data_IF_021613084611
#
_entry.id   IF_021613084611
#
_cell.length_a   1.000
_cell.length_b   1.000
_cell.length_c   1.000
_cell.angle_alpha   90.00
_cell.angle_beta   90.00
_cell.angle_gamma   90.00
#
_symmetry.space_group_name_H-M   'P 1'
#
loop_
_entity.id
_entity.type
_entity.pdbx_description
1 polymer ?
#
# COMPACT_ATOMS: atom_id res chain seq x y z
N UNK A 1 50.09 -26.21 -16.51
CA UNK A 1 49.17 -24.83 -17.24
C UNK A 1 47.55 -24.40 -16.39
N UNK A 2 47.97 -23.78 -15.37
CA UNK A 2 46.72 -23.64 -15.42
C UNK A 2 45.81 -21.85 -15.42
N UNK A 3 45.27 -21.97 -16.79
CA UNK A 3 43.96 -20.46 -16.64
C UNK A 3 43.82 -19.69 -16.11
N UNK A 4 44.01 -18.69 -15.83
CA UNK A 4 43.22 -17.82 -14.62
C UNK A 4 42.28 -17.90 -14.94
N UNK A 5 41.44 -17.76 -14.09
CA UNK A 5 39.87 -17.30 -14.41
C UNK A 5 39.28 -16.14 -14.72
N UNK A 6 38.91 -15.49 -15.25
CA UNK A 6 38.45 -14.09 -15.91
C UNK A 6 37.94 -13.42 -14.31
N UNK A 7 38.77 -12.59 -14.12
CA UNK A 7 37.89 -11.51 -12.93
C UNK A 7 36.68 -10.91 -13.25
N UNK A 8 36.06 -11.15 -12.04
CA UNK A 8 34.67 -10.96 -12.36
C UNK A 8 35.11 -9.48 -12.16
N UNK A 9 35.19 -8.22 -13.08
CA UNK A 9 34.75 -7.01 -12.51
C UNK A 9 33.27 -6.69 -12.67
N UNK A 10 33.32 -6.44 -11.00
CA UNK A 10 31.71 -5.96 -10.92
C UNK A 10 31.48 -4.68 -11.58
N UNK A 11 30.27 -4.82 -11.95
CA UNK A 11 29.99 -3.21 -12.58
C UNK A 11 30.07 -2.13 -12.01
N UNK A 12 30.97 -1.87 -11.68
CA UNK A 12 31.07 0.09 -11.27
C UNK A 12 30.11 0.71 -11.73
N UNK A 13 29.37 0.70 -11.19
CA UNK A 13 28.00 2.75 -11.22
C UNK A 13 28.59 3.50 -11.16
N UNK A 14 28.65 4.26 -12.33
CA UNK A 14 28.88 5.70 -12.22
C UNK A 14 27.61 6.24 -12.04
N UNK A 15 27.75 7.03 -10.02
CA UNK A 15 26.57 7.84 -10.11
C UNK A 15 26.56 9.45 -10.62
N UNK A 16 27.35 9.68 -11.15
CA UNK A 16 27.68 10.92 -11.60
C UNK A 16 27.45 11.20 -13.00
N UNK A 17 26.55 9.49 -13.41
CA UNK A 17 26.38 10.11 -15.09
C UNK A 17 25.19 10.37 -15.09
N UNK A 18 25.01 11.42 -16.19
CA UNK A 18 23.78 12.09 -16.54
C UNK A 18 22.64 11.68 -16.69
N UNK A 19 23.32 10.34 -17.92
CA UNK A 19 21.82 9.54 -18.32
C UNK A 19 21.34 8.65 -17.55
N UNK A 20 22.13 8.02 -16.57
CA UNK A 20 21.72 7.76 -15.12
C UNK A 20 20.62 8.23 -14.40
N UNK A 21 20.68 9.82 -14.26
CA UNK A 21 20.69 10.45 -13.38
C UNK A 21 18.94 10.77 -14.65
N UNK A 22 18.93 11.22 -15.70
CA UNK A 22 17.64 11.21 -16.32
C UNK A 22 16.91 9.86 -16.58
N UNK A 23 17.42 8.96 -15.95
CA UNK A 23 16.43 7.65 -16.18
C UNK A 23 15.77 7.54 -15.05
N UNK A 24 16.45 7.88 -13.68
CA UNK A 24 16.50 7.96 -12.48
C UNK A 24 14.99 8.82 -12.06
N UNK A 25 15.10 9.96 -12.90
CA UNK A 25 14.33 11.37 -12.98
C UNK A 25 12.92 10.70 -13.61
N UNK A 26 12.91 9.68 -14.75
CA UNK A 26 11.61 9.29 -15.09
C UNK A 26 11.03 8.06 -14.17
N UNK A 27 11.23 7.57 -13.13
CA UNK A 27 11.33 6.70 -12.21
C UNK A 27 10.86 7.04 -11.05
N UNK A 28 11.39 8.83 -10.99
CA UNK A 28 11.03 9.31 -9.59
C UNK A 28 9.78 8.93 -9.27
N UNK A 29 8.70 9.17 -10.44
CA UNK A 29 6.61 9.20 -9.90
C UNK A 29 6.48 7.90 -9.90
N UNK A 30 7.56 6.47 -10.33
CA UNK A 30 6.79 5.54 -10.84
C UNK A 30 6.67 4.71 -9.15
N UNK A 31 4.54 4.98 -8.82
CA UNK A 31 4.43 4.04 -7.77
C UNK A 31 4.36 2.85 -7.76
N UNK A 32 4.82 1.58 -7.08
CA UNK A 32 4.29 0.45 -7.48
C UNK A 32 2.87 0.03 -6.69
N UNK A 33 1.81 -0.27 -7.40
CA UNK A 33 0.54 -0.14 -6.77
C UNK A 33 0.60 -1.66 -7.10
N UNK A 34 0.67 -2.80 -6.12
CA UNK A 34 0.26 -3.87 -5.61
C UNK A 34 -1.11 -4.51 -5.68
N UNK A 35 -2.30 -3.78 -5.73
CA UNK A 35 -3.68 -3.86 -5.82
C UNK A 35 -4.18 -4.95 -6.68
N UNK A 36 -3.40 -4.87 -8.19
CA UNK A 36 -4.25 -6.03 -9.10
C UNK A 36 -4.14 -7.46 -8.45
N UNK A 37 -3.58 -7.96 -7.82
CA UNK A 37 -3.17 -9.70 -7.38
C UNK A 37 -4.09 -10.11 -6.56
N UNK A 38 -4.58 -8.75 -5.86
CA UNK A 38 -5.13 -9.29 -4.66
C UNK A 38 -6.77 -9.16 -4.62
N UNK A 39 -7.64 -10.18 -4.38
CA UNK A 39 -9.42 -10.08 -4.54
C UNK A 39 -9.86 -9.49 -3.92
N UNK A 40 -10.22 -7.70 -4.25
CA UNK A 40 -10.88 -6.97 -3.12
C UNK A 40 -12.15 -7.86 -2.07
N UNK A 41 -12.00 -7.54 -1.18
CA UNK A 41 -13.22 -7.68 -0.19
C UNK A 41 -14.00 -6.71 0.56
N UNK A 42 -14.87 -6.52 0.45
CA UNK A 42 -15.71 -5.66 1.73
C UNK A 42 -15.45 -5.63 2.91
N UNK A 43 -15.24 -4.38 3.54
CA UNK A 43 -14.47 -4.15 5.11
C UNK A 43 -15.47 -3.75 5.81
N UNK A 44 -15.74 -3.29 7.19
CA UNK A 44 -16.01 -2.22 7.55
C UNK A 44 -15.25 -1.28 8.73
N UNK A 45 -15.11 -0.44 8.55
CA UNK A 45 -14.04 0.83 9.13
C UNK A 45 -14.54 1.64 9.61
N UNK A 46 -13.71 1.23 11.12
CA UNK A 46 -14.10 2.21 12.53
C UNK A 46 -12.96 3.29 12.32
N UNK A 47 -12.89 4.05 12.75
CA UNK A 47 -11.71 5.30 12.50
C UNK A 47 -12.08 5.91 14.07
N UNK A 48 -11.11 6.01 14.90
CA UNK A 48 -10.75 6.58 16.70
C UNK A 48 -11.56 5.29 17.44
N UNK A 49 -10.85 5.90 18.46
CA UNK A 49 -10.42 4.87 19.62
C UNK A 49 -12.07 4.37 20.53
N UNK A 50 -13.35 4.81 19.76
CA UNK A 50 -14.78 5.11 20.14
C UNK A 50 -16.05 5.07 19.14
N UNK A 51 -15.53 4.93 17.50
CA UNK A 51 -16.36 4.81 16.70
C UNK A 51 -17.06 3.32 16.67
N UNK A 52 -18.14 4.43 16.98
CA UNK A 52 -19.67 3.46 16.94
C UNK A 52 -20.03 3.23 16.03
N UNK A 53 -19.45 4.01 14.60
CA UNK A 53 -20.51 3.88 13.16
C UNK A 53 -19.29 2.99 12.40
N UNK A 54 -19.59 1.81 11.77
CA UNK A 54 -18.54 1.40 10.64
C UNK A 54 -18.69 2.22 9.59
N UNK A 55 -17.77 2.45 8.69
CA UNK A 55 -18.07 2.78 7.56
C UNK A 55 -17.40 2.40 6.48
N UNK A 56 -17.85 1.95 5.15
CA UNK A 56 -17.85 1.08 3.95
C UNK A 56 -16.35 1.27 3.48
N UNK A 57 -15.83 0.11 3.65
CA UNK A 57 -14.38 0.30 2.75
C UNK A 57 -13.91 -1.05 2.01
N UNK A 58 -12.98 -1.13 1.08
CA UNK A 58 -13.00 -2.15 0.12
C UNK A 58 -11.36 -2.25 0.75
N UNK A 59 -10.97 -3.62 1.18
CA UNK A 59 -9.65 -4.51 1.90
C UNK A 59 -9.10 -4.65 0.14
N UNK A 60 -8.09 -3.88 -0.02
CA UNK A 60 -7.62 -4.39 -1.03
C UNK A 60 -6.16 -5.18 -2.23
N UNK A 61 -5.15 -5.07 0.03
CA UNK A 61 -4.26 -5.96 0.14
C UNK A 61 -3.62 -6.05 1.39
N UNK A 62 -3.29 -7.25 1.67
CA UNK A 62 -2.98 -8.24 3.24
C UNK A 62 -2.35 -8.57 3.17
N UNK A 63 -0.93 -8.73 4.30
CA UNK A 63 0.44 -9.43 4.62
C UNK A 63 0.82 -9.66 5.77
N UNK A 64 1.05 -9.97 6.48
CA UNK A 64 1.31 -10.14 7.77
C UNK A 64 0.84 -8.80 8.66
N UNK A 65 1.50 -8.25 8.69
CA UNK A 65 0.52 -6.77 9.91
C UNK A 65 0.33 -5.68 9.26
N UNK A 66 0.62 -5.66 7.75
CA UNK A 66 0.34 -4.36 6.80
C UNK A 66 -1.05 -5.07 5.79
N UNK A 67 -1.68 -4.00 6.05
CA UNK A 67 -3.32 -3.73 4.96
C UNK A 67 -3.28 -2.96 4.32
N UNK A 68 -3.85 -2.71 3.10
CA UNK A 68 -4.25 -1.32 2.12
C UNK A 68 -5.67 -2.09 1.98
N UNK A 69 -6.17 -0.30 2.48
CA UNK A 69 -7.71 -0.24 2.55
C UNK A 69 -8.31 0.92 1.31
N UNK A 70 -9.11 0.77 0.77
CA UNK A 70 -9.32 1.93 0.12
C UNK A 70 -11.36 2.12 0.24
N UNK A 71 -11.00 3.62 0.45
CA UNK A 71 -11.78 4.26 1.32
C UNK A 71 -12.92 5.34 -0.07
N UNK A 72 -13.86 6.04 0.29
CA UNK A 72 -14.58 7.11 -0.14
C UNK A 72 -14.07 8.32 1.03
N UNK A 73 -13.13 8.36 1.38
CA UNK A 73 -12.90 9.64 2.48
C UNK A 73 -11.38 9.41 2.93
N UNK A 74 -10.78 10.48 3.17
CA UNK A 74 -9.67 10.78 3.98
C UNK A 74 -9.40 10.16 5.06
N UNK A 75 -8.41 9.52 5.66
CA UNK A 75 -8.05 8.90 6.95
C UNK A 75 -6.72 9.81 7.64
N UNK A 76 -6.72 10.60 8.69
CA UNK A 76 -5.96 11.18 9.24
C UNK A 76 -4.78 9.96 9.08
N UNK A 77 -2.94 10.34 9.33
CA UNK A 77 -1.96 9.08 9.61
C UNK A 77 -1.95 9.29 11.02
N UNK A 78 -1.58 8.59 11.37
CA UNK A 78 -1.90 7.92 12.58
C UNK A 78 -2.75 7.55 13.88
N UNK A 79 -3.80 7.71 12.89
CA UNK A 79 -5.51 7.47 13.44
C UNK A 79 -5.66 6.29 13.59
N UNK A 80 -6.15 5.52 14.59
CA UNK A 80 -6.42 4.36 15.13
C UNK A 80 -7.37 3.73 14.51
N UNK A 81 -7.59 2.59 14.02
CA UNK A 81 -8.14 1.80 12.86
C UNK A 81 -9.41 0.07 13.64
N UNK A 82 -10.49 0.19 13.61
CA UNK A 82 -10.78 -1.13 13.36
C UNK A 82 -11.25 -1.39 12.20
N UNK A 83 -10.71 -2.74 11.80
CA UNK A 83 -10.88 -3.66 10.80
C UNK A 83 -12.00 -4.84 10.91
N UNK A 84 -13.20 -4.66 10.50
CA UNK A 84 -14.58 -5.66 10.36
C UNK A 84 -14.35 -6.53 9.05
N UNK A 85 -14.20 -7.73 9.31
CA UNK A 85 -14.40 -8.60 7.92
C UNK A 85 -15.64 -9.35 8.41
N UNK A 86 -16.63 -9.27 7.43
CA UNK A 86 -17.89 -10.50 7.23
C UNK A 86 -17.58 -11.57 6.66
N UNK A 87 -17.65 -13.12 7.47
CA UNK A 87 -17.49 -14.06 6.75
C UNK A 87 -18.93 -14.84 7.41
N UNK A 88 -19.78 -14.69 7.22
CA UNK A 88 -21.36 -15.53 7.55
C UNK A 88 -21.70 -14.49 8.21
N UNK A 89 -21.82 -15.19 9.55
CA UNK A 89 -22.37 -14.86 10.20
C UNK A 89 -21.37 -14.38 11.64
N UNK A 90 -20.09 -14.49 11.41
CA UNK A 90 -18.91 -14.12 11.86
C UNK A 90 -18.20 -13.04 11.59
N UNK A 91 -18.05 -12.15 13.11
CA UNK A 91 -17.32 -10.64 12.48
C UNK A 91 -15.57 -11.04 13.12
N UNK A 92 -14.67 -10.81 12.29
CA UNK A 92 -13.10 -10.57 12.10
C UNK A 92 -13.02 -9.53 12.57
N UNK A 93 -12.39 -8.69 13.75
CA UNK A 93 -11.97 -7.59 14.23
C UNK A 93 -10.69 -7.83 14.15
N UNK A 94 -9.99 -6.80 13.27
CA UNK A 94 -8.27 -6.56 13.27
C UNK A 94 -8.16 -4.98 13.78
N UNK A 95 -7.67 -4.55 14.86
CA UNK A 95 -6.79 -3.18 15.28
C UNK A 95 -5.47 -3.06 14.29
N UNK A 96 -5.34 -1.49 14.06
CA UNK A 96 -4.17 -0.62 13.48
C UNK A 96 -4.10 0.64 13.54
N UNK A 97 -2.86 0.94 12.98
CA UNK A 97 -2.89 2.43 12.67
C UNK A 97 -2.62 2.98 11.50
N UNK A 98 -3.43 3.67 11.02
CA UNK A 98 -2.78 4.46 9.26
C UNK A 98 -1.49 4.58 9.53
N UNK A 99 -0.55 3.93 8.81
CA UNK A 99 0.87 4.27 8.30
C UNK A 99 0.18 5.90 7.57
N UNK A 100 0.20 5.64 6.38
CA UNK A 100 0.08 6.34 5.13
C UNK A 100 -1.37 6.83 4.62
N UNK A 101 -1.10 7.36 3.57
CA UNK A 101 -3.28 7.55 3.06
C UNK A 101 -2.94 8.84 1.82
N UNK A 102 -3.06 8.59 0.58
CA UNK A 102 -3.35 9.25 -0.51
C UNK A 102 -4.18 8.94 -1.15
N UNK A 103 -4.94 10.30 -2.12
CA UNK A 103 -5.93 10.12 -3.00
C UNK A 103 -5.15 8.70 -4.03
N UNK A 104 -6.22 8.21 -4.80
CA UNK A 104 -6.08 6.91 -5.64
C UNK A 104 -5.52 7.38 -7.08
N UNK A 105 -4.64 7.37 -7.45
CA UNK A 105 -4.44 7.57 -9.01
C UNK A 105 -4.82 6.93 -10.45
N UNK A 106 -5.84 5.73 -10.17
CA UNK A 106 -6.44 5.18 -11.16
C UNK A 106 -7.98 5.72 -11.86
N UNK A 107 -8.13 5.67 -13.04
CA UNK A 107 -8.76 6.31 -13.45
C UNK A 107 -10.68 6.09 -12.84
N UNK A 108 -10.38 4.88 -12.53
CA UNK A 108 -11.12 4.61 -11.39
C UNK A 108 -11.47 4.99 -9.83
N UNK A 109 -10.17 5.37 -9.70
CA UNK A 109 -10.11 5.74 -8.67
C UNK A 109 -10.90 7.32 -7.76
N UNK A 110 -9.75 8.10 -9.47
CA UNK A 110 -10.52 9.20 -9.32
C UNK A 110 -11.59 10.00 -9.63
N UNK A 111 -12.39 9.05 -10.38
CA UNK A 111 -14.10 9.53 -10.65
C UNK A 111 -14.81 8.78 -9.32
N UNK A 112 -14.37 7.90 -8.74
CA UNK A 112 -15.37 7.42 -7.61
C UNK A 112 -14.76 8.61 -6.51
N UNK A 113 -13.80 9.01 -6.43
CA UNK A 113 -12.88 9.90 -4.88
C UNK A 113 -12.19 9.32 -3.89
N UNK A 114 -11.83 7.76 -4.73
CA UNK A 114 -11.28 7.11 -3.75
C UNK A 114 -9.95 7.60 -2.85
N UNK A 115 -9.32 7.05 -1.52
CA UNK A 115 -8.37 7.02 -0.58
C UNK A 115 -7.82 5.91 -0.75
N UNK A 116 -6.61 5.55 -0.37
CA UNK A 116 -6.10 4.28 -0.31
C UNK A 116 -5.47 4.35 0.91
N UNK A 117 -5.58 3.81 1.68
CA UNK A 117 -4.48 3.81 3.12
C UNK A 117 -3.93 2.40 3.39
N UNK A 118 -2.65 2.61 3.70
CA UNK A 118 -2.13 1.82 4.62
C UNK A 118 -1.95 1.64 6.25
N UNK A 119 -2.47 0.59 6.32
CA UNK A 119 -2.35 0.09 7.56
C UNK A 119 -1.26 -0.49 8.05
N UNK A 120 -1.09 -0.44 9.77
CA UNK A 120 -0.35 -1.76 10.40
C UNK A 120 -1.06 -2.14 11.36
N UNK A 121 -0.92 -3.31 11.06
CA UNK A 121 -2.20 -4.11 12.26
C UNK A 121 -0.88 -4.23 13.38
N UNK A 122 -1.76 -4.57 14.66
CA UNK A 122 -1.68 -4.39 15.97
C UNK A 122 -1.62 -6.19 16.08
#
# INVERSE_FOLDING_TARGET
MHKPHARWTGNRVDWDDDRLAALLKKTEDWTLDNRGTFEPRDVQLHVGWGASSGRPAMLVWEREQAVVVVTGFPIPVGEHVRIDRYAGEEVRSAWGVVADGREGFRAEDREAGAWVHWLHLR
#
